data_IF_377848935987
#
_entry.id   IF_377848935987
#
_cell.length_a   1.000
_cell.length_b   1.000
_cell.length_c   1.000
_cell.angle_alpha   90.00
_cell.angle_beta   90.00
_cell.angle_gamma   90.00
#
_symmetry.space_group_name_H-M   'P 1'
#
loop_
_entity.id
_entity.type
_entity.pdbx_description
1 polymer ?
#
# COMPACT_ATOMS: atom_id res chain seq x y z
N UNK A 1 -0.46 -0.27 12.17
CA UNK A 1 -1.59 0.11 12.64
C UNK A 1 -2.28 1.01 11.92
N UNK A 2 -1.61 1.99 11.86
CA UNK A 2 -2.24 3.81 11.35
C UNK A 2 -2.79 3.87 10.06
N UNK A 3 -2.76 2.90 9.03
CA UNK A 3 -3.15 2.87 7.83
C UNK A 3 -4.43 2.20 7.39
N UNK A 4 -5.03 1.06 8.99
CA UNK A 4 -6.20 0.73 8.62
C UNK A 4 -6.76 1.46 9.41
N UNK A 5 -6.73 2.75 9.83
CA UNK A 5 -7.82 3.91 10.79
C UNK A 5 -7.71 4.62 9.69
N UNK A 6 -7.33 4.84 8.34
CA UNK A 6 -7.49 5.55 7.73
C UNK A 6 -9.00 5.76 7.18
N UNK A 7 -10.05 6.71 7.25
CA UNK A 7 -11.68 7.16 7.18
C UNK A 7 -11.65 7.69 5.84
N UNK A 8 -12.82 7.20 5.54
CA UNK A 8 -13.14 7.93 3.83
C UNK A 8 -14.59 8.54 4.55
N UNK A 9 -15.32 9.24 4.04
CA UNK A 9 -16.81 10.17 4.09
C UNK A 9 -17.38 10.35 2.65
N UNK A 10 -17.87 9.69 2.16
CA UNK A 10 -19.32 9.70 1.02
C UNK A 10 -19.19 11.02 0.84
N UNK A 11 -19.52 11.44 -0.70
CA UNK A 11 -19.72 12.97 -1.08
C UNK A 11 -20.59 12.60 -2.52
N UNK A 12 -20.96 13.06 -3.06
CA UNK A 12 -21.56 13.40 -4.45
C UNK A 12 -21.08 14.70 -4.89
N UNK A 13 -20.44 14.60 -6.30
CA UNK A 13 -20.03 15.24 -7.29
C UNK A 13 -20.33 15.33 -8.09
N UNK A 14 -20.69 15.95 -9.30
CA UNK A 14 -21.21 15.87 -10.63
C UNK A 14 -22.14 14.49 -10.68
N UNK A 15 -22.91 14.13 -10.15
CA UNK A 15 -23.62 12.87 -9.84
C UNK A 15 -23.16 11.48 -10.35
N UNK A 16 -21.33 11.91 -9.48
CA UNK A 16 -20.72 10.47 -8.83
C UNK A 16 -20.81 10.46 -7.74
N UNK A 17 -21.07 9.19 -7.16
CA UNK A 17 -20.56 8.67 -6.16
C UNK A 17 -18.96 8.78 -5.74
N UNK A 18 -18.00 9.47 -5.03
CA UNK A 18 -17.09 9.84 -4.80
C UNK A 18 -16.73 9.64 -3.49
N UNK A 19 -15.29 10.17 -2.70
CA UNK A 19 -15.41 10.50 -1.36
C UNK A 19 -13.90 11.39 -1.04
N UNK A 20 -14.35 11.62 0.16
CA UNK A 20 -12.74 12.24 0.71
C UNK A 20 -11.98 11.78 2.07
N UNK A 21 -11.31 12.27 2.59
CA UNK A 21 -10.57 11.28 3.46
C UNK A 21 -10.97 12.51 5.04
N UNK A 22 -11.64 11.45 5.54
CA UNK A 22 -12.16 12.04 6.99
C UNK A 22 -11.28 12.79 8.07
N UNK A 23 -10.36 11.62 7.98
CA UNK A 23 -8.98 12.04 8.90
C UNK A 23 -7.78 12.21 8.71
N UNK A 24 -7.76 13.54 7.91
CA UNK A 24 -6.10 13.82 7.48
C UNK A 24 -4.85 13.78 8.32
N UNK A 25 -4.87 13.75 9.41
CA UNK A 25 -3.86 13.82 10.63
C UNK A 25 -3.42 12.45 10.14
N UNK A 26 -4.25 11.41 9.95
CA UNK A 26 -3.77 10.26 10.06
C UNK A 26 -2.86 9.57 8.74
N UNK A 27 -3.35 10.17 7.78
CA UNK A 27 -2.73 10.16 6.25
C UNK A 27 -1.64 10.63 6.15
N UNK A 28 -1.25 12.09 6.93
CA UNK A 28 0.04 12.71 7.47
C UNK A 28 0.88 12.01 8.36
N UNK A 29 0.13 10.97 9.27
CA UNK A 29 1.36 10.19 9.80
C UNK A 29 1.88 9.33 8.61
N UNK A 30 1.00 8.47 8.34
CA UNK A 30 1.14 7.62 7.50
C UNK A 30 1.78 7.88 6.36
N UNK A 31 1.49 9.15 5.41
CA UNK A 31 2.99 9.75 4.25
C UNK A 31 4.04 9.66 4.86
N UNK A 32 4.33 10.57 6.23
CA UNK A 32 5.67 10.66 6.71
C UNK A 32 6.32 9.28 6.95
N UNK A 33 5.49 8.39 7.83
CA UNK A 33 6.28 6.81 7.92
C UNK A 33 6.15 6.08 6.69
N UNK A 34 5.74 6.33 5.62
CA UNK A 34 6.36 5.55 4.49
C UNK A 34 6.96 6.69 3.55
N UNK A 35 7.59 7.78 4.15
CA UNK A 35 8.24 8.34 3.46
C UNK A 35 7.67 8.67 1.69
N UNK A 36 6.06 9.12 1.85
CA UNK A 36 5.84 9.54 0.31
C UNK A 36 4.94 10.99 0.70
N UNK A 37 4.63 10.97 -0.85
CA UNK A 37 4.09 12.51 -0.71
C UNK A 37 2.49 12.32 -0.15
N UNK A 38 2.30 13.58 0.58
CA UNK A 38 0.81 13.11 1.14
C UNK A 38 -0.27 13.19 0.34
N UNK A 39 -0.35 13.99 -0.97
CA UNK A 39 -1.28 14.64 -2.15
C UNK A 39 -1.38 13.37 -3.08
N UNK A 40 -0.10 12.85 -3.13
CA UNK A 40 0.51 11.39 -4.09
C UNK A 40 -0.62 10.12 -3.58
N UNK A 41 -0.38 10.12 -2.10
CA UNK A 41 -0.95 9.14 -1.22
C UNK A 41 -1.98 9.08 -1.40
N UNK A 42 -2.67 10.52 -0.99
CA UNK A 42 -4.45 10.50 -0.91
C UNK A 42 -5.21 10.32 -2.52
N UNK A 43 -4.32 11.21 -3.44
CA UNK A 43 -5.02 10.55 -4.82
C UNK A 43 -4.91 9.05 -5.42
N UNK A 44 -3.76 8.34 -5.01
CA UNK A 44 -3.79 6.88 -4.74
C UNK A 44 -4.75 6.28 -4.14
N UNK A 45 -5.10 6.66 -3.06
CA UNK A 45 -6.47 6.25 -2.31
C UNK A 45 -7.57 6.67 -2.68
N UNK A 46 -7.99 7.31 -2.78
CA UNK A 46 -9.41 8.32 -3.77
C UNK A 46 -9.41 7.83 -5.34
N UNK A 47 -8.26 8.41 -6.19
CA UNK A 47 -8.82 8.34 -7.66
C UNK A 47 -8.21 6.40 -8.26
N UNK A 48 -8.55 6.31 -9.82
CA UNK A 48 -8.72 5.84 -10.27
C UNK A 48 -8.16 6.36 -11.62
N UNK A 49 -6.39 5.77 -12.08
CA UNK A 49 -6.34 6.16 -13.19
C UNK A 49 -6.12 4.91 -14.54
N UNK A 50 -6.67 5.56 -15.69
CA UNK A 50 -6.78 4.33 -16.78
C UNK A 50 -6.21 5.43 -17.77
N UNK A 51 -4.89 4.31 -18.22
CA UNK A 51 -4.63 4.64 -19.76
C UNK A 51 -5.61 4.54 -20.99
N UNK A 52 -5.97 5.05 -21.80
CA UNK A 52 -6.93 4.66 -22.83
C UNK A 52 -6.41 5.35 -24.24
N UNK A 53 -6.31 5.17 -25.10
CA UNK A 53 -6.08 5.48 -26.13
C UNK A 53 -5.04 6.57 -26.25
N UNK A 54 -3.97 6.65 -25.50
CA UNK A 54 -2.83 7.38 -25.35
C UNK A 54 -2.81 9.10 -23.92
N UNK A 55 -4.38 8.66 -23.58
CA UNK A 55 -5.03 9.85 -22.50
C UNK A 55 -5.00 8.81 -21.46
N UNK A 56 -4.78 9.80 -20.22
CA UNK A 56 -5.14 9.25 -19.08
C UNK A 56 -6.05 10.04 -18.23
N UNK A 57 -7.40 8.87 -18.12
CA UNK A 57 -8.52 9.01 -17.70
C UNK A 57 -8.34 9.17 -15.93
N UNK A 58 -8.91 10.25 -15.28
CA UNK A 58 -8.69 9.90 -13.78
C UNK A 58 -10.22 10.14 -13.40
N UNK A 59 -10.76 8.79 -12.49
CA UNK A 59 -12.29 8.75 -11.74
C UNK A 59 -11.97 8.68 -10.42
N UNK A 60 -12.60 9.71 -9.83
CA UNK A 60 -12.60 9.17 -8.46
C UNK A 60 -13.16 8.42 -8.11
N UNK A 61 -12.91 7.36 -6.85
CA UNK A 61 -13.77 6.49 -6.34
C UNK A 61 -14.52 6.67 -5.23
N UNK A 62 -15.84 5.74 -5.54
CA UNK A 62 -16.95 5.62 -4.33
C UNK A 62 -15.96 5.51 -2.75
N UNK A 63 -17.39 5.81 -1.73
CA UNK A 63 -16.39 5.41 -0.20
C UNK A 63 -16.13 3.80 0.15
N UNK A 64 -16.64 2.76 -0.55
CA UNK A 64 -16.40 1.50 -0.45
C UNK A 64 -15.21 1.07 -1.52
N UNK A 65 -14.94 1.48 -2.31
CA UNK A 65 -14.18 1.37 -3.51
C UNK A 65 -12.51 2.16 -2.60
N UNK A 66 -12.61 3.21 -2.12
CA UNK A 66 -11.45 3.72 -1.27
C UNK A 66 -11.29 2.79 0.17
N UNK A 67 -12.02 2.51 0.50
CA UNK A 67 -12.02 1.21 1.44
C UNK A 67 -11.15 -0.19 1.08
N UNK A 68 -11.61 -1.29 0.09
CA UNK A 68 -10.56 -1.56 -0.25
C UNK A 68 -9.72 -1.39 -1.32
N UNK A 69 -9.06 -0.33 -1.64
CA UNK A 69 -7.93 -0.02 -2.26
C UNK A 69 -6.84 0.41 -0.68
N UNK A 70 -7.56 0.88 0.43
CA UNK A 70 -6.84 1.28 1.76
C UNK A 70 -6.47 -0.50 2.11
N UNK A 71 -7.33 -1.34 2.05
CA UNK A 71 -7.30 -2.59 2.46
C UNK A 71 -5.95 -3.25 1.71
N UNK A 72 -6.23 -3.43 0.58
CA UNK A 72 -5.45 -4.19 -0.77
C UNK A 72 -4.20 -3.25 -0.40
N UNK A 73 -3.70 -2.08 -0.01
CA UNK A 73 -2.66 -1.21 -0.01
C UNK A 73 -2.17 -1.98 1.36
N UNK A 74 -2.76 -1.77 2.58
CA UNK A 74 -2.21 -2.25 3.77
C UNK A 74 -2.06 -3.73 3.84
N UNK A 75 -2.89 -4.87 3.30
CA UNK A 75 -2.15 -6.22 2.86
C UNK A 75 -0.57 -6.59 2.03
N UNK A 76 -0.47 -5.44 1.07
CA UNK A 76 0.71 -5.23 0.00
C UNK A 76 1.65 -5.07 0.96
N UNK A 77 1.83 -4.08 1.63
CA UNK A 77 2.54 -3.36 2.05
C UNK A 77 2.84 -4.83 3.46
N UNK A 78 1.99 -5.02 4.74
CA UNK A 78 2.48 -6.06 5.29
C UNK A 78 2.85 -7.83 4.64
N UNK A 79 2.74 -7.79 3.81
CA UNK A 79 2.82 -8.84 2.60
C UNK A 79 3.93 -9.23 2.68
N UNK A 80 4.81 -7.90 1.98
CA UNK A 80 6.08 -7.51 1.40
C UNK A 80 6.69 -7.50 2.48
N UNK A 81 6.68 -6.80 3.63
CA UNK A 81 7.48 -6.51 5.15
C UNK A 81 7.59 -7.89 5.79
N UNK A 82 6.53 -8.75 5.75
CA UNK A 82 6.58 -10.41 5.91
C UNK A 82 8.02 -11.12 5.52
N UNK A 83 7.53 -11.50 4.57
CA UNK A 83 8.29 -12.14 3.46
C UNK A 83 10.11 -11.52 3.22
N UNK A 84 10.10 -10.01 3.42
CA UNK A 84 11.71 -9.96 3.90
C UNK A 84 12.01 -9.50 5.28
N UNK A 85 11.17 -9.43 5.91
CA UNK A 85 11.92 -10.07 7.47
C UNK A 85 12.31 -11.49 7.08
N UNK A 86 11.57 -12.51 7.03
CA UNK A 86 11.90 -13.99 6.69
C UNK A 86 12.88 -14.19 5.90
N UNK A 87 13.37 -13.54 4.75
CA UNK A 87 14.34 -13.44 4.14
C UNK A 87 15.68 -13.45 5.31
N UNK A 88 15.54 -11.94 5.82
CA UNK A 88 16.60 -11.81 6.58
C UNK A 88 17.05 -12.38 7.82
N UNK A 89 15.91 -13.51 8.01
CA UNK A 89 16.17 -13.66 9.56
C UNK A 89 17.07 -15.48 8.92
N UNK A 90 16.32 -16.14 7.55
CA UNK A 90 17.13 -17.06 7.06
C UNK A 90 17.99 -16.98 6.82
N UNK A 91 18.94 -15.38 6.25
CA UNK A 91 20.16 -15.31 5.86
C UNK A 91 20.98 -14.89 6.44
N UNK A 92 20.40 -14.50 7.99
CA UNK A 92 21.65 -14.22 9.44
C UNK A 92 21.82 -15.68 9.28
N UNK A 93 20.87 -16.76 9.91
CA UNK A 93 20.81 -18.21 10.71
C UNK A 93 21.85 -19.20 9.44
N UNK A 94 20.84 -19.67 8.14
CA UNK A 94 21.87 -20.16 7.16
C UNK A 94 22.90 -20.19 6.84
N UNK A 95 24.09 -20.90 7.41
CA UNK A 95 25.36 -21.66 6.82
C UNK A 95 25.14 -22.63 5.95
N UNK A 96 25.43 -22.23 4.70
CA UNK A 96 24.94 -23.50 3.65
C UNK A 96 26.38 -24.46 4.18
N UNK A 97 25.85 -26.05 4.65
CA UNK A 97 26.98 -26.76 4.84
C UNK A 97 27.96 -26.93 3.58
N UNK A 98 29.14 -26.23 4.01
CA UNK A 98 30.81 -26.58 3.12
C UNK A 98 30.89 -28.19 2.59
N UNK A 99 29.83 -28.01 1.08
CA UNK A 99 30.08 -29.36 0.23
C UNK A 99 31.85 -29.55 0.43
N UNK A 100 32.82 -29.38 1.38
CA UNK A 100 34.10 -29.63 1.23
C UNK A 100 34.07 -30.71 2.36
N UNK A 101 33.19 -30.54 2.94
CA UNK A 101 33.34 -31.17 4.67
C UNK A 101 32.46 -33.14 4.22
N UNK A 102 32.83 -33.25 3.11
CA UNK A 102 31.80 -34.92 2.58
C UNK A 102 33.03 -35.43 1.64
N UNK A 103 34.14 -34.30 1.65
CA UNK A 103 35.43 -35.61 0.88
C UNK A 103 36.77 -35.93 1.35
N UNK A 104 36.37 -35.58 3.09
CA UNK A 104 37.33 -36.18 4.14
C UNK A 104 37.09 -37.29 4.84
N UNK A 105 36.18 -38.52 4.21
CA UNK A 105 35.98 -39.87 4.70
C UNK A 105 36.05 -41.27 3.62
#
# INVERSE_FOLDING_TARGET
LHLGNLKFQATTTQNMDTCTVANVNVLRVISKLLKLDENGLRDGLLKRTIFAHGEAVITPLSQEQAFDVRDAFVKGIYGKMFIWIVEKINSAIFKPKDPSAYRKR
#
